data_IF_014634752942
#
_entry.id   IF_014634752942
#
_cell.length_a   1.000
_cell.length_b   1.000
_cell.length_c   1.000
_cell.angle_alpha   90.00
_cell.angle_beta   90.00
_cell.angle_gamma   90.00
#
_symmetry.space_group_name_H-M   'P 1'
#
loop_
_entity.id
_entity.type
_entity.pdbx_description
1 polymer ?
#
# COMPACT_ATOMS: atom_id res chain seq x y z
N UNK A 1 -22.04 -1.15 13.21
CA UNK A 1 -21.59 -1.87 12.50
C UNK A 1 -21.03 -1.35 12.59
N UNK A 2 -20.61 -1.28 13.12
CA UNK A 2 -19.14 -0.71 13.14
C UNK A 2 -18.94 -0.98 11.95
N UNK A 3 -18.13 -1.81 11.72
CA UNK A 3 -18.00 -1.92 10.05
C UNK A 3 -17.91 -0.88 10.09
N UNK A 4 -18.64 -0.52 9.48
CA UNK A 4 -18.83 0.53 9.00
C UNK A 4 -17.32 1.08 8.96
N UNK A 5 -16.88 1.11 9.92
CA UNK A 5 -16.23 2.23 9.90
C UNK A 5 -14.53 2.12 9.06
N UNK A 6 -14.21 1.11 8.58
CA UNK A 6 -13.50 0.60 8.05
C UNK A 6 -13.31 1.78 6.30
N UNK A 7 -14.66 1.26 5.81
CA UNK A 7 -15.12 2.11 4.38
C UNK A 7 -15.38 3.21 4.93
N UNK A 8 -15.81 3.81 5.77
CA UNK A 8 -15.88 5.19 5.86
C UNK A 8 -15.17 5.97 5.86
N UNK A 9 -13.89 5.40 7.11
CA UNK A 9 -13.11 6.58 7.37
C UNK A 9 -12.26 6.39 5.94
N UNK A 10 -11.70 5.31 5.17
CA UNK A 10 -11.18 5.08 4.03
C UNK A 10 -11.98 6.09 2.80
N UNK A 11 -13.22 5.68 2.68
CA UNK A 11 -14.04 7.29 2.01
C UNK A 11 -13.94 8.16 1.48
N UNK A 12 -14.17 8.70 3.31
CA UNK A 12 -13.42 9.85 3.46
C UNK A 12 -12.09 10.23 3.49
N UNK A 13 -11.54 9.52 3.16
CA UNK A 13 -9.97 10.16 2.97
C UNK A 13 -9.55 10.27 1.16
N UNK A 14 -10.33 9.41 0.64
CA UNK A 14 -10.41 9.77 -0.42
C UNK A 14 -10.89 10.79 -1.25
N UNK A 15 -11.79 11.63 -0.64
CA UNK A 15 -12.64 12.08 -0.67
C UNK A 15 -12.10 13.21 -0.69
N UNK A 16 -10.82 13.66 0.28
CA UNK A 16 -10.11 14.69 0.84
C UNK A 16 -9.06 14.54 -0.08
N UNK A 17 -8.58 13.91 -0.66
CA UNK A 17 -7.33 13.92 -1.48
C UNK A 17 -8.10 14.54 -3.15
N UNK A 18 -9.19 14.27 -3.17
CA UNK A 18 -10.01 14.20 -4.30
C UNK A 18 -9.66 13.28 -5.89
N UNK A 19 -9.52 12.22 -4.84
CA UNK A 19 -9.30 10.73 -5.78
C UNK A 19 -10.32 9.55 -5.84
N UNK A 20 -11.44 10.20 -5.17
CA UNK A 20 -12.17 8.87 -4.73
C UNK A 20 -13.37 8.18 -6.03
N UNK A 21 -13.36 9.20 -6.76
CA UNK A 21 -14.38 8.48 -7.81
C UNK A 21 -13.37 7.55 -8.89
N UNK A 22 -13.10 8.35 -9.20
CA UNK A 22 -12.80 8.17 -10.74
C UNK A 22 -11.12 6.96 -10.31
N UNK A 23 -10.35 7.37 -9.58
CA UNK A 23 -9.19 6.48 -9.29
C UNK A 23 -9.01 5.96 -8.25
N UNK A 24 -10.09 5.37 -7.64
CA UNK A 24 -10.25 4.55 -6.45
C UNK A 24 -9.22 3.64 -6.05
N UNK A 25 -9.00 2.36 -7.27
CA UNK A 25 -8.14 1.80 -7.27
C UNK A 25 -6.63 2.32 -7.39
N UNK A 26 -6.41 3.04 -8.50
CA UNK A 26 -5.10 3.78 -7.96
C UNK A 26 -5.13 4.04 -6.40
N UNK A 27 -5.74 4.63 -6.01
CA UNK A 27 -5.96 5.58 -4.55
C UNK A 27 -5.59 4.34 -3.62
N UNK A 28 -6.27 3.34 -3.60
CA UNK A 28 -5.76 2.32 -2.90
C UNK A 28 -3.90 1.91 -2.72
N UNK A 29 -3.89 1.82 -4.02
CA UNK A 29 -2.57 1.16 -4.02
C UNK A 29 -1.49 2.38 -3.83
N UNK A 30 -1.61 3.51 -3.89
CA UNK A 30 -0.66 4.47 -3.50
C UNK A 30 -1.18 4.79 -2.21
N UNK A 31 -1.80 4.67 -1.07
CA UNK A 31 -2.46 4.21 -0.06
C UNK A 31 -1.36 3.61 0.51
N UNK A 32 -1.79 2.18 0.30
CA UNK A 32 -0.57 0.72 0.31
C UNK A 32 0.81 1.10 0.67
N UNK A 33 1.02 1.30 -0.67
CA UNK A 33 2.41 2.00 -0.81
C UNK A 33 3.12 2.81 0.01
N UNK A 34 2.39 4.31 0.20
CA UNK A 34 2.96 5.02 1.66
C UNK A 34 2.89 4.46 3.21
N UNK A 35 1.87 2.95 3.13
CA UNK A 35 2.06 2.69 4.45
C UNK A 35 2.90 2.18 4.29
N UNK A 36 3.28 1.30 3.38
CA UNK A 36 4.35 0.06 3.26
C UNK A 36 5.67 1.18 3.59
N UNK A 37 6.07 2.26 2.66
CA UNK A 37 7.17 2.50 3.10
C UNK A 37 7.34 3.33 4.32
N UNK A 38 6.34 4.12 4.91
CA UNK A 38 5.88 3.98 6.23
C UNK A 38 6.57 2.98 6.83
N UNK A 39 5.94 1.35 7.07
CA UNK A 39 6.81 0.52 7.98
C UNK A 39 7.98 0.42 7.70
N UNK A 40 8.51 0.68 6.88
CA UNK A 40 9.98 0.28 6.28
C UNK A 40 11.21 1.21 7.18
N UNK A 41 10.26 2.62 7.23
CA UNK A 41 10.87 3.34 7.81
C UNK A 41 11.05 3.44 9.34
N UNK A 42 10.11 3.04 10.15
CA UNK A 42 9.69 2.89 11.11
C UNK A 42 10.37 1.56 11.51
N UNK A 43 10.88 0.67 11.03
CA UNK A 43 11.79 -0.39 11.58
C UNK A 43 13.01 -0.45 10.72
N UNK A 44 13.29 0.78 10.12
CA UNK A 44 15.22 1.27 9.66
C UNK A 44 15.55 0.03 8.49
N UNK A 45 13.91 -0.18 7.80
CA UNK A 45 14.65 -1.40 6.47
C UNK A 45 14.83 -0.81 5.61
N UNK A 46 16.16 -0.92 4.87
CA UNK A 46 17.01 -0.60 3.78
C UNK A 46 16.04 -1.01 2.31
N UNK A 47 16.18 -0.49 1.46
CA UNK A 47 15.79 -1.58 0.02
C UNK A 47 16.07 -2.30 -0.05
N UNK A 48 17.28 -2.35 0.16
CA UNK A 48 18.25 -3.68 -0.25
C UNK A 48 17.61 -4.77 0.41
N UNK A 49 17.38 -4.71 1.78
CA UNK A 49 16.71 -5.62 2.62
C UNK A 49 15.11 -5.99 2.49
N UNK A 50 14.83 -4.75 1.90
CA UNK A 50 13.39 -4.87 1.63
C UNK A 50 13.12 -5.80 0.60
N UNK A 51 13.96 -5.37 -0.50
CA UNK A 51 14.00 -6.19 -1.64
C UNK A 51 14.41 -7.52 -1.61
N UNK A 52 15.04 -7.81 -0.73
CA UNK A 52 15.82 -9.53 0.02
C UNK A 52 14.49 -10.05 0.12
N UNK A 53 13.87 -9.81 1.47
CA UNK A 53 12.69 -10.26 1.72
C UNK A 53 11.36 -10.64 1.02
N UNK A 54 11.40 -9.28 0.12
CA UNK A 54 10.40 -9.86 -0.79
C UNK A 54 11.03 -10.59 -1.68
N UNK A 55 11.99 -11.00 -2.26
CA UNK A 55 12.45 -12.27 -3.05
C UNK A 55 12.34 -11.32 -4.82
N UNK A 56 12.53 -9.85 -4.52
CA UNK A 56 12.33 -9.07 -6.07
C UNK A 56 13.92 -8.06 -5.91
N UNK A 57 14.23 -7.61 -7.28
CA UNK A 57 14.80 -6.71 -7.33
C UNK A 57 14.24 -5.26 -6.87
N UNK A 58 15.72 -4.54 -6.23
CA UNK A 58 15.65 -2.96 -6.27
C UNK A 58 14.83 -2.20 -6.75
N UNK A 59 15.16 -2.78 -8.17
CA UNK A 59 13.88 -1.92 -9.47
C UNK A 59 12.55 -2.07 -9.04
N UNK A 60 12.26 -3.25 -8.98
CA UNK A 60 10.69 -3.76 -8.92
C UNK A 60 10.24 -2.85 -7.44
N UNK A 61 11.24 -2.83 -6.34
CA UNK A 61 10.62 -2.19 -5.10
C UNK A 61 10.36 -0.84 -5.44
N UNK A 62 11.28 -0.26 -5.99
CA UNK A 62 10.98 1.44 -6.56
C UNK A 62 9.96 1.26 -7.21
N UNK A 63 9.75 0.64 -7.95
CA UNK A 63 8.40 0.97 -8.91
C UNK A 63 7.25 0.75 -7.66
N UNK A 64 7.56 0.16 -6.47
CA UNK A 64 6.40 -0.33 -5.96
C UNK A 64 6.41 0.85 -5.26
N UNK A 65 7.23 1.39 -4.33
CA UNK A 65 7.16 3.01 -3.65
C UNK A 65 6.80 3.90 -4.44
N UNK A 66 6.80 4.03 -5.76
CA UNK A 66 6.79 5.41 -6.37
C UNK A 66 5.01 5.65 -6.36
N UNK A 67 4.67 6.47 -6.11
CA UNK A 67 3.36 6.94 -5.65
C UNK A 67 3.03 7.41 -7.27
N UNK A 68 3.57 7.65 -8.04
CA UNK A 68 3.18 8.28 -9.41
C UNK A 68 2.67 6.98 -10.50
N UNK A 69 3.00 5.31 -9.98
CA UNK A 69 3.03 4.37 -10.74
C UNK A 69 2.30 3.53 -9.90
N UNK A 70 0.94 3.11 -11.22
CA UNK A 70 -0.15 2.91 -10.70
C UNK A 70 0.06 1.19 -11.54
N UNK A 71 0.76 0.91 -12.13
CA UNK A 71 0.91 -0.76 -12.58
C UNK A 71 1.37 -1.67 -11.18
N UNK A 72 1.74 -1.36 -9.91
CA UNK A 72 1.79 -2.22 -9.37
C UNK A 72 0.32 -3.35 -9.23
N UNK A 73 0.88 -4.31 -8.85
CA UNK A 73 -0.19 -5.40 -8.55
C UNK A 73 -0.30 -5.16 -7.20
N UNK A 74 -1.77 -5.84 -6.99
CA UNK A 74 -2.19 -5.83 -4.73
C UNK A 74 -1.33 -6.99 -4.78
N UNK A 75 -1.25 -8.19 -5.57
CA UNK A 75 -0.10 -9.37 -5.46
C UNK A 75 1.10 -8.76 -5.11
N UNK A 76 1.58 -7.76 -5.62
CA UNK A 76 3.04 -7.57 -5.57
C UNK A 76 3.01 -6.54 -3.50
N UNK A 77 1.88 -5.65 -3.86
CA UNK A 77 1.76 -5.04 -2.41
C UNK A 77 1.73 -6.30 -0.80
N UNK A 78 0.70 -7.13 -1.58
CA UNK A 78 0.60 -8.19 -0.47
C UNK A 78 2.01 -8.92 0.17
N UNK A 79 3.08 -8.95 -1.01
CA UNK A 79 3.95 -9.36 -0.66
C UNK A 79 4.72 -8.56 0.23
N UNK A 80 5.05 -7.19 -0.16
CA UNK A 80 5.17 -6.04 0.72
C UNK A 80 4.63 -6.13 1.78
N UNK A 81 3.35 -5.76 2.07
CA UNK A 81 2.93 -6.03 3.49
C UNK A 81 3.92 -7.45 4.70
N UNK A 82 3.25 -8.07 3.51
CA UNK A 82 4.17 -9.57 4.64
C UNK A 82 5.33 -9.35 4.94
N UNK A 83 6.04 -8.88 4.24
CA UNK A 83 7.60 -8.39 4.08
C UNK A 83 8.46 -7.26 5.83
N UNK A 84 6.84 -6.45 5.66
CA UNK A 84 7.15 -5.79 6.64
C UNK A 84 6.21 -6.00 8.38
N UNK A 85 5.62 -7.32 7.98
CA UNK A 85 5.20 -7.81 9.23
C UNK A 85 3.86 -7.65 9.09
N UNK A 86 3.12 -7.24 8.51
CA UNK A 86 1.84 -6.72 8.11
C UNK A 86 0.80 -7.47 7.11
N UNK A 87 -0.37 -6.78 7.39
CA UNK A 87 -1.06 -7.53 6.11
C UNK A 87 -2.21 -6.72 6.16
N UNK A 88 -2.61 -6.89 4.63
CA UNK A 88 -3.66 -6.26 4.23
C UNK A 88 -4.92 -6.80 4.28
N UNK A 89 -6.35 -6.14 5.00
CA UNK A 89 -7.54 -6.22 5.05
C UNK A 89 -8.68 -5.54 4.14
N UNK A 90 -8.98 -6.25 3.54
CA UNK A 90 -10.12 -5.99 2.91
C UNK A 90 -11.57 -6.03 3.08
N UNK A 91 -12.65 -5.79 3.62
CA UNK A 91 -13.92 -5.99 3.86
C UNK A 91 -14.80 -5.80 3.24
N UNK A 92 -15.63 -6.50 2.62
CA UNK A 92 -16.80 -6.40 2.14
C UNK A 92 -17.95 -5.78 3.10
N UNK A 93 -18.36 -5.05 3.09
CA UNK A 93 -19.33 -4.27 3.79
C UNK A 93 -20.86 -4.50 3.60
#
# INVERSE_FOLDING_TARGET
>A
MKKKNIGSSFNDWLREEGIYEETTAVAIKRVLARQINQQMIDQKLSKTNMARRMNTSRAALDRLLDSENDAVTLNTLFKAATAVGRQIHFELI
#
